data_IF_618582825714
#
_entry.id   IF_618582825714
#
_cell.length_a   1.000
_cell.length_b   1.000
_cell.length_c   1.000
_cell.angle_alpha   90.00
_cell.angle_beta   90.00
_cell.angle_gamma   90.00
#
_symmetry.space_group_name_H-M   'P 1'
#
loop_
_entity.id
_entity.type
_entity.pdbx_description
1 polymer ?
#
# COMPACT_ATOMS: atom_id res chain seq x y z
N UNK A 1 -39.48 -27.17 -53.22
CA UNK A 1 -38.27 -27.47 -52.34
C UNK A 1 -37.46 -26.37 -52.77
N UNK A 2 -37.21 -25.15 -51.70
CA UNK A 2 -36.00 -24.16 -51.82
C UNK A 2 -35.20 -24.65 -51.40
N UNK A 3 -34.16 -24.80 -51.32
CA UNK A 3 -32.44 -25.38 -50.60
C UNK A 3 -32.55 -24.31 -49.78
N UNK A 4 -31.47 -25.10 -48.05
CA UNK A 4 -31.38 -24.36 -47.24
C UNK A 4 -30.29 -23.37 -47.54
N UNK A 5 -30.68 -21.99 -47.78
CA UNK A 5 -29.52 -20.96 -47.09
C UNK A 5 -28.55 -21.45 -46.51
N UNK A 6 -27.16 -21.65 -46.51
CA UNK A 6 -25.91 -21.72 -45.84
C UNK A 6 -25.83 -20.58 -45.29
N UNK A 7 -25.83 -20.38 -43.82
CA UNK A 7 -25.81 -19.51 -42.85
C UNK A 7 -24.14 -19.23 -43.11
N UNK A 8 -23.85 -17.98 -43.08
CA UNK A 8 -22.23 -18.08 -42.86
C UNK A 8 -22.22 -17.46 -41.34
N UNK A 9 -21.53 -18.82 -40.77
CA UNK A 9 -20.78 -18.51 -38.88
C UNK A 9 -19.12 -17.20 -39.58
N UNK A 10 -19.03 -17.12 -38.39
CA UNK A 10 -18.01 -16.63 -38.33
C UNK A 10 -16.37 -17.46 -37.97
N UNK A 11 -15.35 -17.19 -37.99
CA UNK A 11 -14.48 -17.75 -37.75
C UNK A 11 -14.14 -18.15 -36.32
N UNK A 12 -14.10 -16.56 -36.00
CA UNK A 12 -13.60 -15.97 -34.47
C UNK A 12 -14.92 -15.62 -33.22
N UNK A 13 -16.36 -15.99 -34.13
CA UNK A 13 -17.19 -15.79 -32.79
C UNK A 13 -18.62 -17.04 -33.17
N UNK A 14 -19.47 -17.51 -32.59
CA UNK A 14 -20.28 -18.08 -32.87
C UNK A 14 -21.42 -17.68 -33.30
N UNK A 15 -21.21 -16.30 -34.03
CA UNK A 15 -22.65 -15.65 -35.28
C UNK A 15 -22.79 -15.83 -36.28
N UNK A 16 -24.14 -16.10 -36.97
CA UNK A 16 -24.54 -16.82 -37.76
C UNK A 16 -24.72 -15.30 -38.85
N UNK A 17 -24.57 -15.31 -40.09
CA UNK A 17 -24.42 -14.18 -41.02
C UNK A 17 -26.16 -14.65 -41.94
N UNK A 18 -26.81 -14.21 -42.71
CA UNK A 18 -27.24 -14.34 -43.68
C UNK A 18 -27.11 -14.22 -45.30
N UNK A 19 -25.47 -13.75 -44.94
CA UNK A 19 -24.53 -13.00 -46.26
C UNK A 19 -22.96 -13.52 -45.70
N UNK A 20 -22.29 -14.19 -46.87
CA UNK A 20 -20.55 -13.67 -46.39
C UNK A 20 -20.36 -12.51 -46.01
N UNK A 21 -21.28 -11.46 -47.07
CA UNK A 21 -20.74 -9.93 -46.81
C UNK A 21 -20.94 -9.48 -45.65
N UNK A 22 -22.09 -10.00 -44.85
CA UNK A 22 -22.58 -8.97 -43.86
C UNK A 22 -21.67 -9.87 -42.41
N UNK A 23 -20.90 -11.56 -42.83
CA UNK A 23 -19.99 -11.95 -41.91
C UNK A 23 -18.71 -11.11 -42.00
N UNK A 24 -18.20 -10.93 -43.22
CA UNK A 24 -16.85 -10.12 -43.62
C UNK A 24 -17.01 -8.45 -42.81
N UNK A 25 -17.85 -8.36 -42.82
CA UNK A 25 -18.44 -6.62 -42.58
C UNK A 25 -17.98 -6.79 -40.49
N UNK A 26 -18.62 -8.00 -40.11
CA UNK A 26 -18.70 -8.23 -38.80
C UNK A 26 -17.47 -8.77 -38.22
N UNK A 27 -16.68 -9.27 -38.57
CA UNK A 27 -15.23 -9.38 -38.82
C UNK A 27 -14.20 -8.17 -38.94
N UNK A 28 -14.52 -7.42 -39.87
CA UNK A 28 -14.12 -6.17 -39.58
C UNK A 28 -14.39 -4.70 -38.93
N UNK A 29 -15.84 -5.63 -38.10
CA UNK A 29 -15.93 -4.31 -37.03
C UNK A 29 -16.07 -4.43 -35.90
N UNK A 30 -15.51 -6.27 -35.40
CA UNK A 30 -15.90 -6.92 -34.29
C UNK A 30 -14.26 -7.02 -34.17
N UNK A 31 -13.59 -8.15 -34.76
CA UNK A 31 -12.55 -8.63 -35.07
C UNK A 31 -10.97 -7.86 -35.30
N UNK A 32 -11.32 -6.86 -36.31
CA UNK A 32 -9.97 -6.20 -36.87
C UNK A 32 -9.77 -4.74 -35.96
N UNK A 33 -10.06 -4.60 -34.91
CA UNK A 33 -10.40 -3.37 -34.67
C UNK A 33 -8.58 -2.47 -34.07
N UNK A 34 -7.64 -3.22 -33.59
CA UNK A 34 -6.37 -2.74 -33.51
C UNK A 34 -5.78 -3.50 -34.15
N UNK A 35 -4.78 -2.88 -34.64
CA UNK A 35 -3.43 -3.38 -35.85
C UNK A 35 -2.29 -3.00 -35.34
N UNK A 36 -1.48 -3.98 -34.92
CA UNK A 36 0.25 -3.88 -34.72
C UNK A 36 0.69 -2.86 -36.10
N UNK A 37 1.38 -1.68 -35.15
CA UNK A 37 2.15 -0.97 -35.95
C UNK A 37 3.35 -1.14 -36.14
N UNK A 38 4.45 -2.71 -35.58
CA UNK A 38 5.48 -3.12 -36.10
C UNK A 38 5.12 -4.26 -37.22
N UNK A 39 3.44 -4.54 -37.51
CA UNK A 39 3.85 -6.13 -38.65
C UNK A 39 2.31 -6.05 -38.82
N UNK A 40 1.78 -5.23 -38.55
CA UNK A 40 0.06 -5.00 -39.37
C UNK A 40 -0.85 -6.20 -38.42
N UNK A 41 -0.29 -6.77 -37.89
CA UNK A 41 -1.55 -8.04 -37.69
C UNK A 41 -2.57 -7.61 -36.58
N UNK A 42 -3.81 -7.76 -37.13
CA UNK A 42 -4.68 -7.30 -36.30
C UNK A 42 -5.71 -8.17 -35.04
N UNK A 43 -5.88 -7.52 -34.23
CA UNK A 43 -6.55 -7.84 -33.08
C UNK A 43 -8.20 -7.36 -32.81
N UNK A 44 -8.84 -8.23 -31.76
CA UNK A 44 -10.07 -7.70 -31.51
C UNK A 44 -9.91 -6.84 -30.31
N UNK A 45 -9.38 -6.84 -29.58
CA UNK A 45 -9.04 -6.46 -28.22
C UNK A 45 -7.61 -5.81 -27.71
N UNK A 46 -7.43 -4.49 -27.38
CA UNK A 46 -6.17 -3.83 -26.97
C UNK A 46 -5.29 -4.93 -26.27
N UNK A 47 -5.64 -5.39 -25.28
CA UNK A 47 -4.66 -6.58 -24.45
C UNK A 47 -3.83 -7.34 -25.05
N UNK A 48 -4.98 -7.54 -26.75
CA UNK A 48 -4.15 -8.85 -27.55
C UNK A 48 -3.30 -8.31 -27.97
N UNK A 49 -3.16 -7.24 -28.74
CA UNK A 49 -2.03 -6.42 -29.80
C UNK A 49 -0.94 -6.35 -28.66
N UNK A 50 -1.50 -5.46 -27.06
CA UNK A 50 -0.25 -5.22 -26.45
C UNK A 50 0.73 -6.78 -26.33
N UNK A 51 -0.16 -7.72 -25.86
CA UNK A 51 0.89 -8.99 -25.51
C UNK A 51 1.18 -9.82 -26.71
N UNK A 52 0.58 -9.63 -27.78
CA UNK A 52 1.54 -9.93 -29.16
C UNK A 52 2.47 -8.81 -29.55
N UNK A 53 2.80 -7.67 -29.32
CA UNK A 53 3.77 -6.22 -29.23
C UNK A 53 5.00 -7.30 -28.22
N UNK A 54 4.52 -7.04 -27.16
CA UNK A 54 5.17 -7.74 -26.16
C UNK A 54 6.42 -8.70 -25.99
N UNK A 55 5.16 -9.70 -26.50
CA UNK A 55 6.19 -10.98 -27.21
C UNK A 55 6.69 -11.40 -28.37
N UNK A 56 6.44 -10.69 -29.16
CA UNK A 56 6.81 -10.84 -30.52
C UNK A 56 7.98 -9.71 -31.39
N UNK A 57 7.57 -8.64 -30.86
CA UNK A 57 8.46 -7.70 -31.17
C UNK A 57 9.68 -6.45 -30.14
N UNK A 58 9.41 -7.30 -28.90
CA UNK A 58 10.51 -6.80 -27.73
C UNK A 58 11.46 -7.81 -27.24
N UNK A 59 11.41 -8.74 -27.97
CA UNK A 59 12.58 -9.77 -27.91
C UNK A 59 14.08 -9.59 -28.82
N UNK A 60 13.71 -9.05 -30.15
CA UNK A 60 14.49 -8.86 -31.00
C UNK A 60 15.80 -7.99 -31.33
N UNK A 61 16.69 -8.26 -30.74
CA UNK A 61 18.41 -7.29 -30.85
C UNK A 61 18.33 -7.07 -32.59
N UNK A 62 18.68 -6.00 -32.89
CA UNK A 62 18.12 -5.29 -34.38
C UNK A 62 18.73 -4.00 -34.30
N UNK A 63 18.71 -3.07 -35.21
CA UNK A 63 18.66 -1.86 -35.40
C UNK A 63 17.64 -1.09 -35.01
N UNK A 64 16.27 -1.49 -35.47
CA UNK A 64 15.60 -1.12 -34.71
C UNK A 64 14.49 -1.72 -33.55
N UNK A 65 15.44 -1.93 -32.84
CA UNK A 65 15.21 -2.30 -31.18
C UNK A 65 14.91 -1.28 -30.49
N UNK A 66 15.75 0.15 -30.38
CA UNK A 66 15.30 1.09 -29.89
C UNK A 66 14.35 1.68 -30.39
N UNK A 67 14.09 1.66 -31.79
CA UNK A 67 12.28 2.36 -32.33
C UNK A 67 11.18 1.41 -31.61
N UNK A 68 11.34 0.08 -31.55
CA UNK A 68 10.22 -0.76 -31.04
C UNK A 68 10.12 -0.28 -29.49
N UNK A 69 11.45 -0.44 -28.68
CA UNK A 69 11.18 0.56 -27.24
C UNK A 69 10.49 1.62 -27.16
N UNK A 70 11.05 2.76 -28.26
CA UNK A 70 10.36 4.10 -28.25
C UNK A 70 9.23 3.90 -28.45
N UNK A 71 8.45 3.34 -29.57
CA UNK A 71 7.30 3.00 -30.10
C UNK A 71 6.31 2.18 -28.62
N UNK A 72 6.82 1.17 -27.56
CA UNK A 72 6.51 0.52 -27.05
C UNK A 72 6.37 2.12 -25.62
N UNK A 73 7.19 2.47 -25.63
CA UNK A 73 6.98 3.49 -24.42
C UNK A 73 6.71 4.66 -24.38
N UNK A 74 5.91 4.77 -25.75
CA UNK A 74 5.32 6.09 -26.51
C UNK A 74 3.48 5.32 -26.87
N UNK A 75 3.57 4.18 -26.40
CA UNK A 75 2.11 3.42 -26.99
C UNK A 75 1.78 4.12 -28.09
N UNK A 76 2.59 3.88 -29.11
CA UNK A 76 2.31 4.17 -30.71
C UNK A 76 2.74 2.58 -31.26
N UNK A 77 2.68 1.34 -30.18
CA UNK A 77 2.93 -0.07 -31.00
C UNK A 77 1.70 -0.53 -31.68
N UNK A 78 0.86 0.18 -31.85
CA UNK A 78 -0.60 -0.17 -32.19
C UNK A 78 -1.56 1.16 -32.89
N UNK A 79 -2.15 0.66 -34.07
CA UNK A 79 -3.28 1.59 -34.66
C UNK A 79 -4.70 1.05 -34.47
N UNK A 80 -5.71 2.16 -34.64
CA UNK A 80 -7.26 2.04 -34.38
C UNK A 80 -7.62 2.53 -35.58
N UNK A 81 -8.16 1.52 -36.46
CA UNK A 81 -9.31 1.57 -37.34
C UNK A 81 -10.51 1.89 -37.48
N UNK A 82 -10.93 3.30 -36.98
CA UNK A 82 -12.77 3.67 -37.23
C UNK A 82 -13.23 3.67 -38.42
N UNK A 83 -14.62 2.98 -38.49
CA UNK A 83 -15.11 2.91 -39.94
C UNK A 83 -16.57 3.65 -39.19
N UNK A 84 -16.23 4.92 -39.91
CA UNK A 84 -17.31 5.80 -40.39
C UNK A 84 -18.82 4.76 -41.23
N UNK A 85 -19.62 5.39 -40.20
CA UNK A 85 -21.12 4.89 -41.68
C UNK A 85 -21.53 5.93 -41.31
N UNK A 86 -21.83 6.71 -42.29
CA UNK A 86 -23.18 7.63 -42.88
C UNK A 86 -24.19 7.15 -43.67
N UNK A 87 -25.20 7.48 -43.53
CA UNK A 87 -26.48 7.38 -44.21
C UNK A 87 -27.83 6.80 -44.32
N UNK A 88 -28.35 7.41 -43.85
CA UNK A 88 -29.85 7.47 -44.41
C UNK A 88 -30.73 6.77 -43.79
N UNK A 89 -32.18 7.03 -43.01
CA UNK A 89 -33.19 6.38 -42.72
C UNK A 89 -34.07 7.23 -41.65
N UNK A 90 -34.96 8.34 -42.20
CA UNK A 90 -35.41 8.89 -40.83
C UNK A 90 -36.67 8.16 -40.44
N UNK A 91 -37.05 7.39 -39.44
CA UNK A 91 -38.69 7.73 -38.78
C UNK A 91 -38.48 7.81 -37.96
N UNK A 92 -39.09 8.67 -37.01
CA UNK A 92 -39.59 9.19 -36.06
C UNK A 92 -41.10 7.98 -35.54
N UNK A 93 -41.12 7.03 -34.75
CA UNK A 93 -42.28 7.02 -34.03
C UNK A 93 -41.56 6.68 -32.42
N UNK A 94 -42.08 7.46 -31.96
CA UNK A 94 -42.28 7.25 -29.89
C UNK A 94 -42.87 6.13 -29.85
N UNK A 95 -41.88 5.27 -29.35
CA UNK A 95 -42.67 4.11 -27.53
C UNK A 95 -41.63 4.82 -26.89
N UNK A 96 -41.78 5.18 -26.02
CA UNK A 96 -41.53 4.85 -24.25
C UNK A 96 -42.03 3.45 -23.56
N UNK A 97 -41.00 3.14 -22.92
CA UNK A 97 -41.40 1.49 -22.10
C UNK A 97 -40.32 1.01 -22.77
N UNK A 98 -38.99 0.96 -22.57
CA UNK A 98 -38.15 -0.25 -21.78
C UNK A 98 -36.92 -0.13 -21.67
N UNK A 99 -36.41 0.59 -20.83
CA UNK A 99 -35.00 0.61 -20.09
C UNK A 99 -35.06 -0.40 -19.10
N UNK A 100 -34.48 -1.72 -20.41
CA UNK A 100 -34.36 -3.18 -19.65
C UNK A 100 -32.65 -2.99 -19.87
N UNK A 101 -32.23 -2.84 -18.56
CA UNK A 101 -30.95 -3.51 -18.05
C UNK A 101 -29.92 -3.93 -19.26
N UNK A 102 -28.82 -2.92 -19.39
CA UNK A 102 -27.40 -3.55 -20.01
C UNK A 102 -27.02 -4.21 -18.63
N UNK A 103 -26.45 -5.52 -18.68
CA UNK A 103 -26.29 -6.31 -17.69
C UNK A 103 -25.10 -4.99 -16.91
N UNK A 104 -25.36 -4.44 -16.32
CA UNK A 104 -23.92 -4.33 -15.32
C UNK A 104 -23.47 -5.33 -15.07
N UNK A 105 -22.15 -5.36 -15.20
CA UNK A 105 -21.14 -6.62 -14.75
C UNK A 105 -21.12 -6.30 -13.63
N UNK A 106 -21.39 -7.31 -12.67
CA UNK A 106 -21.25 -7.74 -11.78
C UNK A 106 -20.09 -7.31 -10.76
N UNK A 107 -20.28 -6.01 -10.28
CA UNK A 107 -19.44 -5.41 -9.59
C UNK A 107 -18.67 -6.34 -7.94
N UNK A 108 -17.75 -7.36 -8.08
CA UNK A 108 -17.53 -7.35 -6.95
C UNK A 108 -15.56 -6.46 -7.19
N UNK A 109 -15.49 -5.37 -6.75
CA UNK A 109 -14.05 -4.99 -6.50
C UNK A 109 -14.37 -4.54 -5.04
N UNK A 110 -13.47 -3.95 -4.80
CA UNK A 110 -12.79 -3.89 -2.93
C UNK A 110 -13.53 -2.37 -2.99
N UNK A 111 -14.66 -2.40 -1.67
CA UNK A 111 -15.64 -1.49 -1.73
C UNK A 111 -15.00 -0.59 -0.26
N UNK A 112 -14.23 0.21 -0.89
CA UNK A 112 -13.38 1.57 -0.07
C UNK A 112 -13.83 1.53 1.69
N UNK A 113 -15.56 1.72 1.67
CA UNK A 113 -16.21 1.89 2.42
C UNK A 113 -16.45 0.56 3.40
N UNK A 114 -15.79 -0.53 3.59
CA UNK A 114 -15.95 -1.70 4.46
C UNK A 114 -15.36 -1.34 6.06
N UNK A 115 -15.83 -1.68 6.81
CA UNK A 115 -15.56 -1.07 7.92
C UNK A 115 -14.37 -1.79 8.02
N UNK A 116 -13.47 -1.65 9.16
CA UNK A 116 -12.22 -2.28 9.91
C UNK A 116 -12.94 -2.77 10.68
N UNK A 117 -11.89 -3.94 11.43
CA UNK A 117 -11.84 -4.91 12.95
C UNK A 117 -11.84 -3.56 13.88
N UNK A 118 -12.64 -3.36 14.77
CA UNK A 118 -12.80 -2.60 15.98
C UNK A 118 -12.05 -2.85 17.19
N UNK A 119 -11.70 -2.22 17.87
CA UNK A 119 -11.10 -3.28 19.49
C UNK A 119 -12.31 -2.85 20.39
N UNK A 120 -12.44 -4.10 20.83
CA UNK A 120 -12.82 -4.36 22.09
C UNK A 120 -12.65 -3.62 23.55
N UNK A 121 -13.18 -3.06 24.16
CA UNK A 121 -13.00 -2.43 25.74
C UNK A 121 -12.35 -4.08 26.39
N UNK A 122 -13.19 -4.80 26.63
CA UNK A 122 -13.16 -5.78 27.92
C UNK A 122 -11.71 -7.10 27.71
N UNK A 123 -11.26 -6.74 26.55
CA UNK A 123 -10.34 -7.72 26.34
C UNK A 123 -8.97 -6.96 25.07
N UNK A 124 -8.17 -6.63 25.63
CA UNK A 124 -6.77 -5.89 24.79
C UNK A 124 -6.02 -6.42 23.44
N UNK A 125 -6.68 -7.93 23.49
CA UNK A 125 -6.26 -8.56 21.92
C UNK A 125 -7.82 -8.73 21.44
N UNK A 126 -8.97 -8.61 22.08
CA UNK A 126 -10.33 -8.96 21.57
C UNK A 126 -10.66 -8.10 20.33
N UNK A 127 -11.28 -8.36 19.91
CA UNK A 127 -11.66 -7.81 18.17
C UNK A 127 -12.70 -7.98 18.08
N UNK A 128 -13.42 -6.99 17.45
CA UNK A 128 -14.81 -6.64 16.90
C UNK A 128 -15.19 -6.93 15.82
N UNK A 129 -14.60 -8.35 14.61
CA UNK A 129 -14.90 -8.46 13.04
C UNK A 129 -15.90 -7.60 12.19
N UNK A 130 -15.85 -6.98 10.97
CA UNK A 130 -16.56 -6.45 10.34
C UNK A 130 -17.94 -7.43 10.04
N UNK A 131 -19.35 -7.04 10.50
CA UNK A 131 -20.30 -7.71 10.46
C UNK A 131 -21.00 -8.35 11.67
N UNK A 132 -19.88 -8.11 12.71
CA UNK A 132 -19.94 -8.42 14.11
C UNK A 132 -20.82 -7.68 14.75
N UNK A 133 -22.07 -8.33 15.93
CA UNK A 133 -22.41 -7.31 16.72
C UNK A 133 -21.65 -7.06 17.70
N UNK A 134 -22.17 -5.80 18.53
CA UNK A 134 -21.30 -5.48 19.81
C UNK A 134 -22.50 -4.28 20.89
N UNK A 135 -21.84 -4.41 21.71
CA UNK A 135 -22.32 -3.38 22.60
C UNK A 135 -21.72 -2.15 22.52
N UNK A 136 -22.61 -1.17 22.49
CA UNK A 136 -21.79 0.31 22.31
C UNK A 136 -22.39 1.19 23.55
N UNK A 137 -21.41 2.06 24.25
CA UNK A 137 -22.07 2.85 24.98
C UNK A 137 -23.18 3.93 24.68
N UNK A 138 -24.18 4.77 24.96
CA UNK A 138 -25.07 5.62 24.47
C UNK A 138 -24.36 7.18 24.48
N UNK A 139 -23.67 7.65 25.57
CA UNK A 139 -23.03 8.68 25.76
C UNK A 139 -21.45 9.27 25.77
N UNK A 140 -20.92 8.76 24.92
CA UNK A 140 -19.82 9.61 24.12
C UNK A 140 -18.58 9.42 24.57
N UNK A 141 -18.46 8.22 25.82
CA UNK A 141 -17.09 8.08 26.22
C UNK A 141 -17.43 6.35 24.84
N UNK A 142 -16.63 6.07 23.99
CA UNK A 142 -17.14 5.34 22.61
C UNK A 142 -16.46 4.02 23.26
N UNK A 143 -16.45 3.65 24.38
CA UNK A 143 -16.36 2.02 25.10
C UNK A 143 -17.50 1.39 24.20
N UNK A 144 -17.01 0.11 23.61
CA UNK A 144 -17.33 -1.12 22.73
C UNK A 144 -17.37 -2.57 23.39
N UNK A 145 -18.12 -3.14 23.68
CA UNK A 145 -17.81 -4.67 23.75
C UNK A 145 -18.44 -5.57 22.91
N UNK A 146 -17.19 -6.71 22.43
CA UNK A 146 -18.41 -7.71 21.97
C UNK A 146 -19.31 -8.52 22.48
N UNK A 147 -20.00 -8.85 22.22
CA UNK A 147 -21.01 -9.78 22.90
C UNK A 147 -20.11 -10.65 24.41
N UNK A 148 -19.11 -11.39 24.10
CA UNK A 148 -18.77 -12.29 24.62
C UNK A 148 -18.03 -11.41 25.67
N UNK A 149 -17.39 -10.34 25.75
CA UNK A 149 -16.37 -9.38 26.80
C UNK A 149 -17.64 -8.62 27.48
N UNK A 150 -18.64 -8.40 26.81
CA UNK A 150 -20.01 -7.52 27.68
C UNK A 150 -20.77 -8.47 28.19
N UNK A 151 -21.40 -9.90 28.19
CA UNK A 151 -21.67 -10.65 29.17
C UNK A 151 -20.97 -10.59 30.24
N UNK A 152 -19.35 -10.53 30.38
CA UNK A 152 -18.34 -11.00 31.75
C UNK A 152 -18.58 -9.46 32.65
N UNK A 153 -18.75 -8.33 32.11
CA UNK A 153 -18.71 -7.06 32.75
C UNK A 153 -19.58 -7.14 33.50
N UNK A 154 -20.99 -7.21 33.73
CA UNK A 154 -21.85 -7.38 34.83
C UNK A 154 -22.31 -5.74 34.60
N UNK A 155 -22.49 -5.03 33.40
CA UNK A 155 -23.03 -3.74 33.32
C UNK A 155 -24.67 -3.69 32.89
N UNK A 156 -24.76 -2.32 33.53
CA UNK A 156 -26.30 -2.40 33.53
C UNK A 156 -26.57 -1.42 31.97
N UNK A 157 -27.82 -2.57 31.04
CA UNK A 157 -28.01 -2.62 29.82
C UNK A 157 -29.01 -1.60 29.22
N UNK A 158 -29.50 -1.01 30.55
CA UNK A 158 -30.16 0.36 30.20
C UNK A 158 -29.53 1.57 29.15
N UNK A 159 -28.16 1.39 29.45
CA UNK A 159 -27.23 2.44 29.00
C UNK A 159 -26.20 2.02 27.44
N UNK A 160 -27.08 0.90 27.27
CA UNK A 160 -26.25 0.02 26.31
C UNK A 160 -27.20 -0.56 24.83
N UNK A 161 -26.45 0.23 23.69
CA UNK A 161 -26.99 -0.61 22.33
C UNK A 161 -26.44 -1.47 21.92
N UNK A 162 -27.45 -2.97 21.46
CA UNK A 162 -26.64 -3.66 20.14
C UNK A 162 -26.23 -3.01 18.94
N UNK A 163 -25.10 -2.67 18.49
CA UNK A 163 -25.13 -2.51 17.53
C UNK A 163 -24.37 -3.53 16.38
N UNK A 164 -24.59 -3.08 15.11
CA UNK A 164 -23.59 -3.84 14.10
C UNK A 164 -22.02 -3.63 14.01
N UNK A 165 -20.79 -4.16 13.40
CA UNK A 165 -20.14 -3.55 13.15
C UNK A 165 -20.32 -3.46 11.59
N UNK A 166 -20.83 -2.39 10.61
CA UNK A 166 -21.12 -2.60 9.47
C UNK A 166 -20.92 -0.46 9.30
N UNK A 167 -20.51 -0.58 7.69
CA UNK A 167 -20.56 0.87 7.69
C UNK A 167 -21.44 0.97 6.27
N UNK A 168 -22.35 2.05 6.39
CA UNK A 168 -23.41 2.20 5.72
C UNK A 168 -23.26 3.19 4.46
N UNK A 169 -22.11 3.83 4.72
CA UNK A 169 -21.38 5.10 3.20
C UNK A 169 -21.15 3.94 2.17
N UNK A 170 -21.64 4.50 1.36
CA UNK A 170 -21.51 3.77 0.04
C UNK A 170 -20.38 4.87 -0.68
N UNK A 171 -19.33 4.27 -1.42
CA UNK A 171 -18.55 4.60 -2.60
C UNK A 171 -18.94 5.75 -3.26
N UNK A 172 -18.25 6.89 -3.46
CA UNK A 172 -19.24 8.00 -4.56
C UNK A 172 -19.33 7.89 -5.86
N UNK A 173 -19.89 7.74 -6.86
CA UNK A 173 -19.84 7.37 -8.07
C UNK A 173 -19.58 8.76 -9.37
N UNK A 174 -18.90 8.60 -9.67
CA UNK A 174 -18.51 10.13 -10.86
C UNK A 174 -19.02 9.43 -12.08
N UNK A 175 -20.12 10.45 -13.16
CA UNK A 175 -19.71 10.34 -14.08
C UNK A 175 -19.04 10.61 -15.22
N UNK A 176 -18.76 11.05 -15.76
CA UNK A 176 -17.79 11.13 -17.28
C UNK A 176 -18.54 12.50 -18.13
N UNK A 177 -18.30 13.08 -17.63
CA UNK A 177 -18.66 14.53 -18.90
C UNK A 177 -18.85 14.27 -20.23
N UNK A 178 -17.75 13.39 -20.92
CA UNK A 178 -17.69 13.14 -22.10
C UNK A 178 -18.44 11.78 -22.77
N UNK A 179 -18.14 10.53 -22.21
CA UNK A 179 -19.15 9.16 -22.62
C UNK A 179 -20.56 8.96 -21.14
N UNK A 180 -20.37 10.07 -20.41
CA UNK A 180 -21.63 9.42 -19.69
C UNK A 180 -21.60 8.11 -18.94
N UNK A 181 -20.99 7.49 -18.78
CA UNK A 181 -20.57 6.03 -18.39
C UNK A 181 -19.98 6.65 -16.74
N UNK A 182 -20.53 5.83 -15.79
CA UNK A 182 -20.08 5.88 -14.66
C UNK A 182 -19.20 4.88 -13.59
N UNK A 183 -18.16 5.83 -12.64
CA UNK A 183 -17.12 4.95 -12.06
C UNK A 183 -17.26 4.96 -10.62
N UNK A 184 -16.72 4.19 -9.74
CA UNK A 184 -16.35 4.27 -8.50
C UNK A 184 -15.20 5.90 -8.61
N UNK A 185 -15.59 6.56 -7.34
CA UNK A 185 -14.57 7.30 -7.32
C UNK A 185 -12.83 6.72 -7.11
N UNK A 186 -12.87 5.63 -6.44
CA UNK A 186 -11.51 4.54 -6.37
C UNK A 186 -11.01 4.29 -7.71
N UNK A 187 -11.80 3.59 -8.28
CA UNK A 187 -11.80 3.44 -9.46
C UNK A 187 -11.60 4.23 -10.30
N UNK A 188 -11.72 5.73 -10.99
CA UNK A 188 -11.58 6.56 -11.60
C UNK A 188 -10.24 7.13 -11.37
N UNK A 189 -9.39 6.72 -11.12
CA UNK A 189 -7.84 6.82 -10.90
C UNK A 189 -7.51 7.71 -12.07
N UNK A 190 -8.25 9.43 -11.68
CA UNK A 190 -8.13 10.19 -12.49
C UNK A 190 -8.48 11.54 -11.17
N UNK A 191 -7.56 12.54 -11.52
CA UNK A 191 -7.66 13.85 -11.01
C UNK A 191 -8.43 15.15 -11.61
N UNK A 192 -8.76 14.94 -12.50
CA UNK A 192 -9.49 15.37 -14.02
C UNK A 192 -10.69 16.44 -13.01
N UNK A 193 -10.94 17.36 -13.08
CA UNK A 193 -12.09 18.35 -12.73
C UNK A 193 -12.53 18.77 -14.01
N UNK A 194 -13.84 19.19 -14.43
CA UNK A 194 -14.43 18.00 -13.85
C UNK A 194 -14.38 16.86 -14.92
N UNK A 195 -14.78 15.59 -13.83
CA UNK A 195 -14.30 14.03 -13.97
C UNK A 195 -14.85 13.66 -15.82
N UNK A 196 -13.35 12.88 -15.98
CA UNK A 196 -13.14 12.62 -17.67
C UNK A 196 -12.72 11.03 -17.40
N UNK A 197 -13.08 10.01 -17.71
CA UNK A 197 -12.49 9.12 -17.36
C UNK A 197 -11.36 8.79 -18.13
N UNK A 198 -10.24 7.67 -17.74
CA UNK A 198 -8.97 7.60 -18.27
C UNK A 198 -9.25 7.21 -20.01
N UNK A 199 -10.24 6.35 -20.18
CA UNK A 199 -10.74 6.24 -21.46
C UNK A 199 -10.83 7.24 -22.75
N UNK A 200 -11.87 8.30 -22.16
CA UNK A 200 -11.43 9.51 -22.64
C UNK A 200 -10.76 10.20 -23.14
N UNK A 201 -9.81 10.82 -21.82
CA UNK A 201 -8.47 11.29 -21.52
C UNK A 201 -7.55 10.53 -22.68
N UNK A 202 -7.67 9.69 -22.75
CA UNK A 202 -6.49 8.99 -23.68
C UNK A 202 -6.56 9.13 -25.10
N UNK A 203 -8.30 8.92 -25.44
CA UNK A 203 -8.33 9.91 -26.69
C UNK A 203 -8.42 10.96 -27.10
N UNK A 204 -8.60 11.91 -26.27
CA UNK A 204 -7.97 13.33 -26.36
C UNK A 204 -6.69 13.98 -26.38
N UNK A 205 -5.47 13.54 -25.30
CA UNK A 205 -4.20 13.68 -25.12
C UNK A 205 -3.78 12.58 -24.68
N UNK A 206 -4.11 11.43 -25.29
CA UNK A 206 -2.86 10.29 -25.70
C UNK A 206 -3.02 9.36 -23.75
N UNK A 207 -2.33 8.34 -23.99
CA UNK A 207 -3.00 7.73 -22.05
C UNK A 207 -1.47 7.72 -21.77
N UNK A 208 -2.03 8.37 -20.78
CA UNK A 208 -1.16 9.02 -19.28
C UNK A 208 -1.75 8.56 -17.95
N UNK A 209 -1.84 7.46 -17.45
CA UNK A 209 -2.36 7.77 -16.40
C UNK A 209 -1.49 8.59 -15.24
N UNK A 210 -1.99 9.29 -14.37
CA UNK A 210 -1.30 10.07 -13.12
C UNK A 210 -0.41 9.22 -12.61
N UNK A 211 0.90 9.58 -12.52
CA UNK A 211 1.81 9.17 -11.52
C UNK A 211 2.07 10.34 -10.33
N UNK A 212 2.23 9.18 -9.56
CA UNK A 212 2.96 10.24 -7.92
C UNK A 212 4.06 10.84 -8.52
N UNK A 213 3.61 12.11 -8.51
CA UNK A 213 4.80 13.34 -9.05
C UNK A 213 5.72 13.30 -7.86
N UNK A 214 7.50 13.10 -8.00
CA UNK A 214 8.06 12.89 -6.71
C UNK A 214 9.01 14.74 -7.01
N UNK A 215 8.19 15.72 -6.14
CA UNK A 215 8.62 17.48 -6.67
C UNK A 215 9.77 17.60 -5.75
N UNK A 216 10.18 16.87 -5.08
CA UNK A 216 11.19 16.97 -4.07
C UNK A 216 12.49 15.86 -4.29
N UNK A 217 13.45 16.51 -4.87
CA UNK A 217 15.06 15.89 -4.38
C UNK A 217 15.27 15.54 -3.29
N UNK A 218 15.13 14.18 -2.62
CA UNK A 218 15.98 14.05 -1.33
C UNK A 218 16.92 13.23 -1.08
N UNK A 219 17.81 13.23 -0.77
CA UNK A 219 18.98 12.55 -0.71
C UNK A 219 18.33 10.91 -0.14
N UNK A 220 17.69 10.82 0.54
CA UNK A 220 17.41 9.72 1.17
C UNK A 220 16.43 9.00 0.31
N UNK A 221 16.06 9.48 -0.16
CA UNK A 221 14.31 9.33 -1.30
C UNK A 221 15.50 8.41 -2.24
N UNK A 222 16.26 9.40 -3.14
CA UNK A 222 17.17 9.19 -4.14
C UNK A 222 17.89 7.59 -3.68
N UNK A 223 18.76 7.95 -2.93
CA UNK A 223 19.49 6.32 -2.12
C UNK A 223 18.50 5.53 -2.07
N UNK A 224 17.39 5.43 -1.21
CA UNK A 224 16.76 4.29 -1.21
C UNK A 224 16.81 3.57 -2.21
N UNK A 225 16.03 4.65 -3.33
CA UNK A 225 15.32 3.99 -4.36
C UNK A 225 16.29 3.16 -5.12
N UNK A 226 17.76 4.20 -5.84
CA UNK A 226 18.72 3.02 -6.04
C UNK A 226 19.08 2.51 -5.45
N UNK A 227 18.99 1.95 -4.44
CA UNK A 227 19.48 0.81 -3.48
C UNK A 227 18.93 -0.60 -4.01
N UNK A 228 16.96 -0.03 -3.69
CA UNK A 228 16.06 -1.12 -3.99
C UNK A 228 16.20 -1.67 -5.56
N UNK A 229 16.06 -0.51 -6.32
CA UNK A 229 16.39 -0.99 -7.47
C UNK A 229 17.30 -1.73 -8.42
N UNK A 230 18.52 -1.47 -7.88
CA UNK A 230 19.54 -2.35 -7.96
C UNK A 230 19.82 -3.39 -7.06
N UNK A 231 19.25 -3.76 -6.06
CA UNK A 231 18.42 -5.19 -5.19
C UNK A 231 17.84 -6.01 -6.37
N UNK A 232 16.63 -5.74 -6.34
CA UNK A 232 15.63 -5.86 -7.41
C UNK A 232 16.04 -6.31 -8.67
N UNK A 233 17.24 -5.92 -9.19
CA UNK A 233 17.52 -6.45 -10.73
C UNK A 233 16.48 -5.48 -11.33
N UNK A 234 16.18 -4.16 -10.93
CA UNK A 234 15.35 -3.29 -11.97
C UNK A 234 15.64 -2.33 -12.59
N UNK A 235 15.51 -2.22 -14.23
CA UNK A 235 15.79 -0.81 -14.83
C UNK A 235 14.85 -0.02 -14.25
N UNK A 236 15.01 0.73 -13.51
CA UNK A 236 14.18 2.16 -12.70
C UNK A 236 13.87 2.89 -14.56
N UNK A 237 12.07 3.43 -14.60
CA UNK A 237 12.18 4.42 -15.64
C UNK A 237 10.86 5.71 -14.93
N UNK A 238 10.46 5.99 -15.34
CA UNK A 238 10.10 6.97 -14.86
C UNK A 238 8.53 5.99 -14.86
N UNK A 239 8.03 5.27 -15.30
CA UNK A 239 6.64 4.41 -15.71
C UNK A 239 6.96 2.97 -14.97
N UNK A 240 8.67 2.68 -14.70
CA UNK A 240 8.90 1.08 -13.91
C UNK A 240 10.01 1.14 -12.85
N UNK A 241 9.90 0.33 -11.74
CA UNK A 241 10.69 0.16 -10.92
C UNK A 241 10.11 0.14 -9.71
N UNK A 242 10.95 0.60 -8.42
CA UNK A 242 10.76 1.10 -7.72
C UNK A 242 11.03 2.10 -7.03
N UNK A 243 10.24 3.29 -6.43
CA UNK A 243 10.47 4.77 -6.00
C UNK A 243 10.31 4.71 -4.37
N UNK A 244 10.77 6.15 -4.25
CA UNK A 244 11.30 6.37 -2.24
C UNK A 244 10.66 7.81 -2.26
N UNK A 245 9.93 8.00 -1.69
CA UNK A 245 9.19 9.23 -1.17
C UNK A 245 9.50 9.46 0.10
N UNK A 246 9.14 10.44 0.63
CA UNK A 246 9.05 10.86 2.38
C UNK A 246 9.07 12.21 2.42
N UNK A 247 8.13 12.58 3.60
CA UNK A 247 8.09 13.54 3.78
C UNK A 247 8.56 13.71 5.50
N UNK A 248 8.69 15.25 5.74
CA UNK A 248 9.85 15.48 7.31
C UNK A 248 8.49 16.31 7.95
N UNK A 249 8.80 16.30 9.28
CA UNK A 249 7.86 17.00 9.89
C UNK A 249 9.30 17.32 11.71
N UNK A 250 9.45 18.53 11.84
CA UNK A 250 10.14 19.11 12.97
C UNK A 250 9.03 18.73 14.12
N UNK A 251 9.64 18.09 14.85
CA UNK A 251 8.64 17.82 16.76
C UNK A 251 9.51 18.21 17.66
N UNK A 252 9.05 18.54 19.07
CA UNK A 252 9.50 18.18 19.78
C UNK A 252 8.90 17.34 21.25
N UNK A 253 9.67 16.81 21.72
CA UNK A 253 9.56 15.58 22.85
C UNK A 253 9.92 16.31 24.28
N UNK A 254 8.89 16.29 25.33
CA UNK A 254 9.61 16.55 26.88
C UNK A 254 9.71 15.10 27.28
N UNK A 255 11.32 14.87 27.07
CA UNK A 255 11.47 13.89 27.92
C UNK A 255 11.46 13.20 28.96
N UNK A 256 10.71 14.42 30.02
CA UNK A 256 10.76 14.10 31.29
C UNK A 256 9.21 14.40 31.70
N UNK A 257 8.61 14.96 31.37
CA UNK A 257 6.67 14.58 31.21
C UNK A 257 6.25 13.67 31.38
N UNK A 258 6.47 12.86 30.47
CA UNK A 258 6.03 11.28 30.23
C UNK A 258 6.41 9.97 31.14
N UNK A 259 7.57 10.23 31.71
CA UNK A 259 8.06 9.63 32.74
C UNK A 259 7.37 9.44 34.06
N UNK A 260 7.47 8.10 34.24
CA UNK A 260 7.35 7.82 35.80
C UNK A 260 7.88 8.68 36.91
N UNK A 261 6.76 9.02 37.76
CA UNK A 261 7.80 10.78 39.05
C UNK A 261 9.11 9.98 39.42
N UNK A 262 9.16 8.76 39.81
CA UNK A 262 10.38 8.42 40.50
C UNK A 262 11.84 8.31 39.21
N UNK A 263 11.82 8.28 38.14
CA UNK A 263 12.24 8.74 36.95
C UNK A 263 13.11 10.18 36.75
N UNK A 264 11.85 10.88 36.90
CA UNK A 264 11.97 12.33 36.11
C UNK A 264 13.29 13.19 36.87
N UNK A 265 13.76 13.21 37.88
CA UNK A 265 14.55 14.19 38.28
C UNK A 265 16.13 12.99 37.91
N UNK A 266 16.22 12.32 37.44
CA UNK A 266 17.36 11.82 36.78
C UNK A 266 17.11 12.15 35.46
N UNK A 267 16.21 11.42 34.76
CA UNK A 267 16.23 12.04 33.58
C UNK A 267 16.48 13.96 33.33
N UNK A 268 15.65 14.85 33.96
CA UNK A 268 15.98 16.16 34.02
C UNK A 268 17.53 16.38 34.33
N UNK A 269 18.14 15.76 35.13
CA UNK A 269 19.35 16.06 35.85
C UNK A 269 20.15 15.31 34.47
N UNK A 270 20.03 14.46 33.69
CA UNK A 270 20.72 13.73 32.50
C UNK A 270 20.64 14.99 30.96
N UNK A 271 19.02 15.42 30.27
CA UNK A 271 18.50 15.64 29.55
C UNK A 271 18.22 17.40 29.67
N UNK A 272 18.10 18.08 30.98
CA UNK A 272 17.71 19.01 31.08
C UNK A 272 16.46 19.56 31.40
N UNK A 273 15.86 20.71 31.12
CA UNK A 273 14.61 20.72 31.40
C UNK A 273 14.11 21.12 29.88
N UNK A 274 14.68 21.21 28.94
CA UNK A 274 14.45 21.80 27.32
C UNK A 274 13.58 21.03 26.93
N UNK A 275 12.47 20.97 26.07
CA UNK A 275 11.78 19.63 24.87
C UNK A 275 13.13 19.60 24.25
N UNK A 276 13.04 18.42 23.77
CA UNK A 276 14.15 17.70 22.87
C UNK A 276 13.47 17.63 21.61
N UNK A 277 14.30 18.21 20.30
CA UNK A 277 13.34 18.16 18.79
C UNK A 277 14.02 16.98 18.28
N UNK A 278 13.24 16.87 17.04
CA UNK A 278 13.54 15.50 16.17
C UNK A 278 12.61 15.77 14.96
N UNK A 279 13.34 14.98 14.10
CA UNK A 279 12.65 15.15 12.54
C UNK A 279 11.92 13.57 12.67
N UNK A 280 10.55 13.90 12.44
CA UNK A 280 9.46 12.79 12.24
C UNK A 280 9.82 12.54 10.89
N UNK A 281 9.46 11.42 10.12
CA UNK A 281 9.79 11.48 8.77
C UNK A 281 9.00 9.94 8.74
N UNK A 282 7.90 10.60 7.41
CA UNK A 282 7.40 9.15 7.11
C UNK A 282 7.47 8.40 5.44
N UNK A 283 8.06 7.59 5.17
CA UNK A 283 8.53 7.43 4.22
C UNK A 283 7.77 6.16 3.68
N UNK A 284 7.39 6.57 1.93
CA UNK A 284 6.40 5.33 1.34
C UNK A 284 7.15 4.93 0.16
N UNK A 285 7.38 3.81 0.38
CA UNK A 285 7.98 2.72 -0.82
C UNK A 285 6.59 2.16 -2.19
N UNK A 286 6.86 2.78 -3.39
CA UNK A 286 5.97 2.86 -4.21
C UNK A 286 6.37 1.80 -5.11
N UNK A 287 5.77 0.49 -5.45
CA UNK A 287 6.26 0.16 -6.93
C UNK A 287 5.34 0.58 -8.33
N UNK A 288 6.06 1.16 -9.19
CA UNK A 288 5.37 2.05 -10.75
C UNK A 288 5.67 0.63 -11.37
N UNK A 289 4.49 0.62 -12.25
CA UNK A 289 4.18 0.28 -13.36
C UNK A 289 3.44 0.77 -14.20
N UNK A 290 3.36 -0.10 -15.24
CA UNK A 290 2.50 0.53 -16.38
C UNK A 290 1.26 1.21 -16.59
N UNK A 291 0.31 0.33 -15.65
CA UNK A 291 -0.91 0.54 -15.56
C UNK A 291 -1.14 1.64 -13.86
N UNK A 292 -0.09 1.75 -12.95
CA UNK A 292 -0.60 2.77 -11.40
C UNK A 292 0.98 2.70 -10.70
N UNK A 293 0.56 3.74 -9.99
CA UNK A 293 1.84 3.49 -8.73
C UNK A 293 0.78 2.70 -7.55
N UNK A 294 1.40 1.50 -6.63
CA UNK A 294 1.08 1.06 -5.92
C UNK A 294 2.03 1.09 -4.29
N UNK A 295 1.46 1.88 -3.19
CA UNK A 295 2.15 1.77 -2.26
C UNK A 295 1.83 0.47 -1.56
N UNK A 296 3.26 -0.24 -1.05
CA UNK A 296 3.35 -1.46 -0.68
C UNK A 296 4.08 -1.27 0.79
N UNK A 297 4.79 -0.43 1.17
CA UNK A 297 5.55 -0.54 2.41
C UNK A 297 5.27 1.11 2.88
N UNK A 298 5.22 0.96 4.20
CA UNK A 298 5.16 2.92 4.70
C UNK A 298 6.14 2.19 6.22
N UNK A 299 6.77 3.17 6.67
CA UNK A 299 7.49 3.43 7.85
C UNK A 299 7.81 4.98 7.95
N UNK A 300 7.25 4.94 9.78
CA UNK A 300 7.54 6.26 10.73
C UNK A 300 9.12 6.37 10.68
N UNK A 301 10.22 7.18 11.09
CA UNK A 301 10.57 7.31 11.50
C UNK A 301 11.01 8.65 13.19
N UNK A 302 11.45 8.80 13.73
CA UNK A 302 12.02 9.78 14.68
C UNK A 302 13.88 9.72 14.56
N UNK A 303 13.98 10.97 14.45
CA UNK A 303 15.68 10.94 13.81
C UNK A 303 16.06 11.99 14.95
N UNK A 304 16.92 12.03 15.35
CA UNK A 304 17.34 12.82 16.90
C UNK A 304 18.99 13.03 16.44
N UNK A 305 18.92 14.62 15.57
CA UNK A 305 20.27 14.84 15.48
C UNK A 305 21.26 15.16 16.70
N UNK A 306 20.79 15.34 17.74
CA UNK A 306 21.41 15.85 19.27
C UNK A 306 20.29 15.27 20.53
N UNK A 307 21.00 14.00 20.74
CA UNK A 307 20.48 13.57 22.27
C UNK A 307 21.60 13.81 23.12
N UNK A 308 22.01 14.38 23.99
CA UNK A 308 23.46 14.68 24.58
C UNK A 308 24.42 14.09 23.89
N UNK A 309 24.88 14.89 22.61
CA UNK A 309 25.73 14.95 21.82
C UNK A 309 25.83 13.29 20.94
N UNK A 310 24.97 12.51 20.78
CA UNK A 310 24.90 11.26 20.05
C UNK A 310 23.59 11.82 18.86
N UNK A 311 23.84 10.97 17.78
CA UNK A 311 22.77 10.71 16.61
C UNK A 311 22.00 10.06 16.48
N UNK A 312 21.06 9.45 17.27
CA UNK A 312 20.01 8.14 16.49
C UNK A 312 19.25 8.22 16.27
N UNK A 313 18.57 7.35 15.26
CA UNK A 313 17.17 7.08 14.32
C UNK A 313 16.16 5.89 15.48
N UNK A 314 15.20 5.85 15.59
CA UNK A 314 14.08 5.15 16.06
C UNK A 314 12.60 4.87 14.69
N UNK A 315 13.04 3.73 14.30
CA UNK A 315 11.47 3.32 13.42
C UNK A 315 10.23 3.28 14.49
N UNK A 316 9.43 3.88 14.89
CA UNK A 316 8.31 4.53 15.34
C UNK A 316 7.24 3.17 15.14
N UNK A 317 6.84 2.85 13.24
CA UNK A 317 5.81 2.44 12.83
C UNK A 317 5.88 1.81 11.66
N UNK A 318 5.99 0.87 11.29
CA UNK A 318 5.83 0.05 10.10
C UNK A 318 4.75 -0.51 9.58
N UNK A 319 4.67 -0.02 8.27
CA UNK A 319 3.19 -1.55 7.80
C UNK A 319 3.41 -1.47 6.34
N UNK A 320 2.81 -2.87 6.07
CA UNK A 320 3.39 -3.44 4.48
C UNK A 320 1.49 -3.77 4.03
N UNK A 321 1.76 -3.91 2.59
CA UNK A 321 0.55 -4.47 2.10
C UNK A 321 1.43 -5.23 0.83
N UNK A 322 0.56 -6.83 0.70
CA UNK A 322 1.01 -8.17 -0.05
C UNK A 322 1.16 -7.55 -1.59
N UNK A 323 1.00 -6.54 -2.01
CA UNK A 323 0.60 -6.19 -3.76
C UNK A 323 1.92 -5.89 -4.08
N UNK A 324 3.36 -6.37 -3.78
CA UNK A 324 4.50 -6.31 -4.19
C UNK A 324 4.88 -7.70 -4.41
N UNK A 325 4.78 -7.96 -5.53
CA UNK A 325 5.00 -9.62 -6.46
C UNK A 325 6.29 -9.02 -7.28
N UNK A 326 7.68 -9.36 -7.46
CA UNK A 326 8.79 -9.77 -8.16
C UNK A 326 9.66 -10.91 -8.18
N UNK A 327 8.98 -11.45 -9.05
CA UNK A 327 9.68 -13.06 -8.63
C UNK A 327 10.98 -13.06 -9.67
N UNK A 328 12.05 -13.64 -9.42
CA UNK A 328 12.08 -14.54 -8.11
C UNK A 328 12.23 -14.04 -6.61
N UNK A 329 12.54 -13.14 -6.02
CA UNK A 329 12.69 -12.54 -5.26
C UNK A 329 11.28 -12.52 -4.65
N UNK A 330 11.82 -13.25 -2.86
CA UNK A 330 10.85 -12.80 -1.91
C UNK A 330 10.57 -11.90 -1.39
N UNK A 331 9.13 -10.98 -1.19
CA UNK A 331 8.47 -9.90 -0.41
C UNK A 331 9.09 -9.33 0.54
N UNK A 332 9.21 -10.54 1.54
CA UNK A 332 10.34 -10.39 2.59
C UNK A 332 11.83 -9.63 2.52
N UNK A 333 12.35 -10.11 1.41
CA UNK A 333 13.58 -9.81 1.42
C UNK A 333 13.76 -8.87 0.71
N UNK A 334 13.02 -7.83 0.28
CA UNK A 334 12.66 -6.35 -0.21
C UNK A 334 12.31 -5.65 0.70
N UNK A 335 11.22 -6.00 1.63
CA UNK A 335 11.14 -5.57 3.12
C UNK A 335 12.20 -5.11 4.00
N UNK A 336 13.38 -6.29 3.89
CA UNK A 336 14.45 -6.28 4.89
C UNK A 336 15.24 -5.02 3.97
N UNK A 337 15.22 -5.37 2.57
CA UNK A 337 16.37 -4.27 2.11
C UNK A 337 15.74 -2.78 2.21
N UNK A 338 14.15 -2.40 2.70
CA UNK A 338 14.01 -1.23 2.53
C UNK A 338 14.61 -0.63 3.75
N UNK A 339 14.52 -1.35 4.91
CA UNK A 339 14.91 -0.88 5.81
C UNK A 339 16.32 -0.81 6.14
N UNK A 340 17.16 -1.28 5.43
CA UNK A 340 18.47 -1.12 5.40
C UNK A 340 19.03 -0.49 4.38
N UNK A 341 18.70 -0.26 3.88
CA UNK A 341 18.73 0.87 3.23
C UNK A 341 18.77 2.30 3.57
N UNK A 342 17.58 2.08 4.62
CA UNK A 342 17.72 3.55 5.30
C UNK A 342 18.43 3.27 6.76
N UNK A 343 18.99 2.28 7.25
CA UNK A 343 19.98 2.74 7.81
C UNK A 343 21.25 2.83 7.61
N UNK A 344 21.28 2.44 5.96
CA UNK A 344 23.00 2.42 5.52
C UNK A 344 22.91 3.76 4.59
N UNK A 345 21.54 4.88 4.82
CA UNK A 345 21.89 6.00 4.43
C UNK A 345 22.30 7.04 5.96
N UNK A 346 21.53 6.34 7.48
CA UNK A 346 21.45 7.21 8.20
C UNK A 346 22.60 6.94 9.14
N UNK A 347 23.81 5.79 8.75
CA UNK A 347 24.69 5.78 9.22
C UNK A 347 25.89 6.41 8.27
N UNK A 348 25.69 6.43 6.96
CA UNK A 348 26.57 7.88 5.96
C UNK A 348 26.48 9.23 6.66
N UNK A 349 25.45 9.48 7.10
CA UNK A 349 25.06 11.07 7.24
C UNK A 349 25.55 11.31 8.88
N UNK A 350 25.87 10.03 9.53
CA UNK A 350 26.79 10.42 10.89
C UNK A 350 25.66 9.50 12.31
N UNK A 351 24.84 9.26 11.73
CA UNK A 351 23.93 8.31 12.99
C UNK A 351 24.85 7.43 13.73
N UNK A 352 25.23 7.26 14.76
CA UNK A 352 25.53 6.24 15.76
C UNK A 352 24.71 4.92 16.17
N UNK A 353 23.51 4.97 16.03
CA UNK A 353 22.59 3.88 16.61
C UNK A 353 21.24 4.43 16.21
N UNK A 354 20.66 3.17 16.33
CA UNK A 354 18.89 2.97 15.68
C UNK A 354 18.58 2.06 16.87
N UNK A 355 17.16 2.06 16.85
CA UNK A 355 16.05 1.66 17.86
C UNK A 355 14.76 1.72 17.28
N UNK A 356 14.24 0.46 17.47
CA UNK A 356 12.73 0.28 17.15
C UNK A 356 12.32 -1.09 18.22
N UNK A 357 11.11 -0.55 18.36
CA UNK A 357 10.15 -1.70 19.21
C UNK A 357 9.44 -2.81 18.20
N UNK A 358 10.06 -3.75 18.39
CA UNK A 358 8.88 -5.35 18.08
C UNK A 358 7.77 -5.15 18.59
N UNK A 359 6.53 -5.24 18.04
CA UNK A 359 5.44 -4.97 18.29
C UNK A 359 4.24 -5.67 17.23
N UNK A 360 4.14 -7.22 17.20
CA UNK A 360 2.96 -7.80 16.70
C UNK A 360 1.79 -6.94 16.97
N UNK A 361 1.09 -6.75 15.74
CA UNK A 361 -0.12 -6.03 15.27
C UNK A 361 -1.16 -7.25 15.65
N UNK A 362 -2.08 -7.21 16.47
CA UNK A 362 -3.22 -8.41 16.33
C UNK A 362 -3.96 -8.30 14.68
N UNK A 363 -4.08 -9.82 14.61
CA UNK A 363 -4.74 -10.04 13.29
C UNK A 363 -5.87 -8.88 12.94
N UNK A 364 -5.88 -8.19 11.68
CA UNK A 364 -6.92 -6.94 11.81
C UNK A 364 -6.68 -6.21 12.09
N UNK A 365 -5.99 -5.83 13.12
CA UNK A 365 -5.39 -4.45 13.63
C UNK A 365 -4.93 -3.57 12.06
N UNK A 366 -5.30 -2.62 12.28
CA UNK A 366 -4.82 -1.46 10.82
C UNK A 366 -3.87 -0.61 11.65
N UNK A 367 -2.96 -0.39 11.20
CA UNK A 367 -1.46 0.46 11.88
C UNK A 367 -1.43 1.47 11.02
N UNK A 368 -0.83 1.77 9.67
CA UNK A 368 -0.64 2.93 8.98
C UNK A 368 -1.83 2.91 8.03
N UNK A 369 -1.68 1.87 7.17
CA UNK A 369 -2.87 1.18 6.18
C UNK A 369 -4.06 0.89 7.02
N UNK A 370 -5.05 1.25 5.74
CA UNK A 370 -6.76 1.17 6.71
C UNK A 370 -6.86 0.22 5.80
N UNK A 371 -7.91 -0.74 6.45
CA UNK A 371 -8.69 -2.00 5.71
C UNK A 371 -7.52 -2.75 5.20
N UNK A 372 -6.65 -3.48 5.88
CA UNK A 372 -5.80 -4.51 5.11
C UNK A 372 -6.83 -5.87 4.48
N UNK A 373 -6.22 -6.24 3.16
CA UNK A 373 -6.39 -7.69 2.56
C UNK A 373 -6.82 -8.42 3.43
N UNK A 374 -8.13 -9.34 3.64
CA UNK A 374 -8.08 -10.28 4.43
C UNK A 374 -7.30 -11.66 4.31
N UNK A 375 -6.53 -11.57 2.97
CA UNK A 375 -5.82 -12.61 2.56
C UNK A 375 -4.20 -12.56 3.69
N UNK A 376 -4.13 -11.49 3.80
CA UNK A 376 -2.32 -10.69 4.63
C UNK A 376 -2.66 -11.48 5.91
N UNK A 377 -1.89 -12.42 6.12
CA UNK A 377 -1.72 -12.54 7.68
C UNK A 377 -0.60 -12.51 8.21
N UNK A 378 -0.91 -11.89 9.23
CA UNK A 378 -0.13 -10.94 10.38
C UNK A 378 0.95 -11.64 11.13
N UNK A 379 2.12 -11.84 11.09
CA UNK A 379 3.19 -12.53 11.90
C UNK A 379 2.91 -12.30 13.41
N UNK A 380 2.91 -13.48 14.07
CA UNK A 380 2.60 -13.16 15.98
C UNK A 380 4.20 -12.89 16.39
N UNK A 381 3.97 -12.55 17.85
CA UNK A 381 5.10 -11.81 18.05
C UNK A 381 6.92 -12.18 17.84
N UNK A 382 6.71 -13.62 18.14
CA UNK A 382 7.99 -14.86 17.76
C UNK A 382 8.09 -14.66 16.67
N UNK A 383 7.01 -14.43 15.36
CA UNK A 383 7.37 -14.64 13.93
C UNK A 383 7.98 -13.18 13.62
N UNK A 384 7.66 -12.10 13.95
CA UNK A 384 7.74 -10.91 13.62
C UNK A 384 9.27 -10.52 14.82
N UNK A 385 9.69 -10.99 15.70
CA UNK A 385 10.91 -10.65 16.50
C UNK A 385 11.79 -11.79 15.19
N UNK A 386 11.27 -13.04 15.06
CA UNK A 386 12.38 -14.07 14.21
C UNK A 386 12.91 -12.69 12.93
N UNK A 387 11.93 -12.50 12.27
CA UNK A 387 12.02 -11.90 11.03
C UNK A 387 12.50 -10.40 10.97
N UNK A 388 12.90 -9.56 12.15
CA UNK A 388 13.68 -8.62 12.56
C UNK A 388 15.12 -9.06 12.82
N UNK A 389 15.42 -10.48 13.46
CA UNK A 389 16.89 -10.84 13.77
C UNK A 389 17.38 -11.34 12.36
N UNK A 390 16.72 -11.37 11.48
CA UNK A 390 16.94 -12.12 9.85
C UNK A 390 17.41 -10.93 9.20
N UNK A 391 16.75 -9.82 9.42
CA UNK A 391 16.83 -8.19 9.22
C UNK A 391 18.55 -8.20 9.16
N UNK A 392 18.82 -8.26 10.50
CA UNK A 392 19.91 -7.50 11.85
C UNK A 392 21.30 -8.25 11.06
N UNK A 393 20.86 -9.67 11.14
CA UNK A 393 21.80 -10.28 9.85
C UNK A 393 22.58 -10.10 9.30
N UNK A 394 21.45 -9.94 8.37
CA UNK A 394 21.70 -9.02 6.82
C UNK A 394 22.71 -7.88 6.32
N UNK A 395 22.07 -7.16 7.75
CA UNK A 395 22.68 -5.95 8.04
C UNK A 395 24.24 -6.23 8.57
N UNK A 396 24.54 -6.80 9.32
CA UNK A 396 25.54 -7.31 10.13
C UNK A 396 26.63 -8.06 8.81
N UNK A 397 26.14 -8.82 7.88
CA UNK A 397 26.72 -9.46 7.01
C UNK A 397 27.34 -8.31 5.99
N UNK A 398 26.47 -7.06 6.07
CA UNK A 398 26.48 -6.31 4.68
C UNK A 398 27.18 -5.19 5.08
N UNK A 399 27.81 -5.59 6.33
CA UNK A 399 28.43 -4.21 7.23
C UNK A 399 27.61 -2.66 7.31
N UNK A 400 26.61 -2.83 7.13
CA UNK A 400 25.58 -1.70 7.81
C UNK A 400 25.47 -1.47 9.32
N UNK A 401 25.53 -2.99 10.17
CA UNK A 401 25.53 -2.60 11.63
C UNK A 401 27.25 -3.59 12.23
N UNK A 402 27.78 -2.87 12.91
CA UNK A 402 28.80 -3.09 13.60
C UNK A 402 28.24 -4.88 14.61
N UNK A 403 26.89 -3.99 15.49
CA UNK A 403 26.57 -5.42 16.12
C UNK A 403 24.81 -4.64 16.85
N UNK A 404 24.18 -6.49 17.40
CA UNK A 404 22.89 -5.54 17.56
C UNK A 404 22.27 -6.01 19.04
N UNK A 405 21.73 -5.62 19.72
CA UNK A 405 21.55 -6.75 20.94
C UNK A 405 19.45 -6.11 20.88
N UNK A 406 19.04 -7.09 21.84
CA UNK A 406 17.79 -6.76 21.85
C UNK A 406 17.48 -5.89 23.57
N UNK A 407 16.76 -6.01 24.07
CA UNK A 407 16.56 -4.86 25.33
C UNK A 407 17.66 -5.66 26.37
N UNK A 408 17.32 -7.21 26.34
CA UNK A 408 18.23 -7.50 28.12
C UNK A 408 19.30 -7.78 27.74
N UNK A 409 19.80 -7.88 26.50
CA UNK A 409 21.36 -7.53 26.53
C UNK A 409 22.00 -6.63 26.09
N UNK A 410 21.13 -5.26 26.15
CA UNK A 410 21.37 -3.24 26.60
C UNK A 410 21.12 -3.60 27.89
N UNK A 411 20.29 -4.34 28.75
CA UNK A 411 20.04 -3.74 29.72
C UNK A 411 21.47 -4.63 30.79
N UNK A 412 21.83 -5.66 30.69
CA UNK A 412 22.67 -6.37 31.23
C UNK A 412 24.00 -5.65 30.67
N UNK A 413 24.15 -4.71 29.43
CA UNK A 413 25.32 -3.93 29.05
C UNK A 413 25.36 -2.63 29.95
N UNK A 414 24.29 -2.47 29.87
CA UNK A 414 24.06 -1.01 30.93
C UNK A 414 24.42 -1.65 32.78
N UNK A 415 23.53 -2.63 33.50
CA UNK A 415 23.90 -2.96 34.53
C UNK A 415 25.30 -3.62 34.93
N UNK A 416 26.25 -3.79 33.88
CA UNK A 416 27.52 -4.58 34.09
C UNK A 416 28.67 -3.42 33.86
N UNK A 417 27.92 -2.14 33.00
CA UNK A 417 28.88 -0.50 33.11
C UNK A 417 28.53 0.20 34.36
N UNK A 418 27.73 0.21 35.43
CA UNK A 418 27.52 0.25 36.45
C UNK A 418 28.17 -0.14 37.77
N UNK A 419 29.35 -0.23 37.64
CA UNK A 419 30.59 -0.51 38.55
C UNK A 419 29.67 -1.14 40.08
N UNK A 420 30.32 -2.52 40.57
CA UNK A 420 30.00 -2.81 41.88
C UNK A 420 30.27 -1.77 43.45
N UNK A 421 30.35 -0.89 42.85
CA UNK A 421 30.95 0.26 44.15
C UNK A 421 29.55 1.17 44.88
N UNK A 422 28.11 0.84 43.99
CA UNK A 422 27.30 1.63 44.00
C UNK A 422 26.06 0.60 45.46
N UNK A 423 26.70 -0.85 44.86
CA UNK A 423 25.83 -1.56 45.74
C UNK A 423 27.03 -2.37 47.18
N UNK A 424 27.61 -1.70 47.65
CA UNK A 424 28.79 -1.68 48.98
C UNK A 424 28.19 -1.04 50.10
N UNK A 425 26.84 0.01 50.18
CA UNK A 425 26.32 0.09 51.63
C UNK A 425 24.78 -0.24 51.70
N UNK A 426 24.57 -1.54 52.48
CA UNK A 426 22.85 -1.46 52.90
C UNK A 426 22.09 -2.70 51.64
N UNK A 427 21.49 -3.58 52.64
CA UNK A 427 21.23 -4.76 52.67
C UNK A 427 19.99 -4.57 51.17
N UNK A 428 19.91 -5.81 51.00
CA UNK A 428 19.26 -6.12 49.69
C UNK A 428 17.27 -6.06 50.56
N UNK A 429 16.73 -5.27 49.73
CA UNK A 429 15.19 -5.89 48.78
C UNK A 429 15.30 -6.25 48.12
N UNK A 430 15.58 -6.45 46.67
CA UNK A 430 15.12 -6.98 45.51
C UNK A 430 14.43 -8.47 45.54
N UNK A 431 13.68 -9.11 46.23
CA UNK A 431 12.70 -10.39 45.93
C UNK A 431 11.30 -9.29 46.15
N UNK A 432 10.77 -8.55 45.02
CA UNK A 432 9.53 -8.39 44.93
C UNK A 432 8.90 -7.51 43.96
N UNK A 433 8.22 -8.44 43.13
CA UNK A 433 7.29 -7.42 42.32
C UNK A 433 7.59 -6.15 41.22
N UNK A 434 8.27 -5.99 40.41
CA UNK A 434 8.17 -5.19 39.03
C UNK A 434 6.84 -5.99 38.07
N UNK A 435 5.97 -5.88 38.38
CA UNK A 435 4.67 -6.52 37.04
C UNK A 435 4.93 -5.66 35.82
N UNK A 436 4.51 -6.00 35.21
CA UNK A 436 4.58 -5.46 33.58
C UNK A 436 3.48 -4.40 33.45
N UNK A 437 3.86 -3.59 33.70
CA UNK A 437 2.55 -2.26 33.12
C UNK A 437 3.25 -1.85 31.75
N UNK A 438 2.00 -2.78 31.14
CA UNK A 438 2.21 -2.42 29.70
C UNK A 438 0.70 -0.73 29.77
N UNK A 439 1.26 -0.09 29.58
CA UNK A 439 0.24 1.31 29.23
C UNK A 439 1.04 2.06 28.13
N UNK A 440 0.35 2.22 27.13
CA UNK A 440 0.51 2.70 25.93
C UNK A 440 1.46 3.77 26.13
N UNK A 441 1.48 4.45 24.89
CA UNK A 441 2.08 5.75 25.12
C UNK A 441 3.90 5.35 24.28
N UNK A 442 4.38 6.11 23.23
CA UNK A 442 5.84 6.14 22.31
C UNK A 442 6.69 6.51 23.87
N UNK A 443 7.13 5.39 23.70
CA UNK A 443 8.61 5.17 24.26
C UNK A 443 9.66 3.73 23.58
N UNK A 444 10.12 4.66 22.44
CA UNK A 444 10.89 3.87 21.76
C UNK A 444 12.38 4.31 22.77
N UNK A 445 12.91 3.21 23.57
CA UNK A 445 14.16 3.80 24.46
C UNK A 445 15.44 3.09 24.46
N UNK A 446 16.65 3.32 24.52
CA UNK A 446 17.57 2.40 24.86
C UNK A 446 17.52 2.74 26.22
#
# INVERSE_FOLDING_TARGET
MSSPTSAHQCDQCSELFETHAAQVKHRKNVHDRYKCASCEQKFPKLENVENHFRNSHLHETGKDFQERIAMWDQATYFNFTETETEGAGKRKTENESNVQNAPMRKMKRFDPCQPSTSKCSGDRDCRIPPGSKYMAEEDGDFRMFCIQCFDKEEEDIEYWREMKNENEKVEPIKECTICRGVWHESCSMTMETPFKCLRCIAKMVGYTIPKVDIRHECPLSNYMTDKLNVFCNIKATRNNGIAVVNFTTKRTVDLVAERPPHLKEQFKRKYGDSPMEYTERVIYVIQRSMATDVIFFSMITHEYENHCGEKYCIIDNLDTIPFFKLKPLRTTDVYHQVMLSYFDFMRRVGYTKAHFWAQAPAQGDDMMFICHPATQIYLNQEGLEGWYVKMLEKGTICGIFENWKDFNGFKQSVEASLSPSIFSSSASPFSAGFETITTGGAAAVP
#
